data_IF_354853561092
#
_entry.id   IF_354853561092
#
_cell.length_a   1.000
_cell.length_b   1.000
_cell.length_c   1.000
_cell.angle_alpha   90.00
_cell.angle_beta   90.00
_cell.angle_gamma   90.00
#
_symmetry.space_group_name_H-M   'P 1'
#
loop_
_entity.id
_entity.type
_entity.pdbx_description
1 polymer ?
#
# COMPACT_ATOMS: atom_id res chain seq x y z
N UNK A 1 -47.06 -3.47 -43.67
CA UNK A 1 -45.70 -3.98 -44.62
C UNK A 1 -44.43 -3.04 -44.55
N UNK A 2 -44.65 -1.75 -43.94
CA UNK A 2 -43.64 -0.66 -43.55
C UNK A 2 -42.97 -0.65 -42.34
N UNK A 3 -43.64 -1.00 -40.96
CA UNK A 3 -43.14 -1.18 -39.84
C UNK A 3 -41.95 -2.26 -39.27
N UNK A 4 -42.80 -3.39 -39.98
CA UNK A 4 -41.82 -4.42 -39.68
C UNK A 4 -40.25 -4.34 -40.79
N UNK A 5 -40.22 -3.69 -42.15
CA UNK A 5 -38.85 -3.68 -42.61
C UNK A 5 -38.02 -2.10 -41.99
N UNK A 6 -38.86 -0.97 -40.87
CA UNK A 6 -38.30 -0.28 -40.03
C UNK A 6 -37.72 -1.00 -38.94
N UNK A 7 -38.25 -1.79 -38.71
CA UNK A 7 -37.89 -2.48 -36.94
C UNK A 7 -36.36 -2.55 -37.09
N UNK A 8 -36.52 -3.64 -38.22
CA UNK A 8 -35.29 -4.30 -39.05
C UNK A 8 -34.08 -3.84 -39.30
N UNK A 9 -34.55 -2.51 -39.87
CA UNK A 9 -33.35 -1.56 -40.48
C UNK A 9 -32.63 -0.62 -38.98
N UNK A 10 -33.64 -0.86 -37.90
CA UNK A 10 -33.11 -0.23 -36.70
C UNK A 10 -32.47 -1.19 -35.66
N UNK A 11 -32.38 -2.52 -35.95
CA UNK A 11 -31.78 -3.62 -34.82
C UNK A 11 -30.44 -3.59 -36.30
N UNK A 12 -30.78 -3.76 -36.96
CA UNK A 12 -29.24 -3.85 -37.61
C UNK A 12 -28.70 -3.14 -37.68
N UNK A 13 -28.65 -1.01 -37.58
CA UNK A 13 -28.70 0.17 -37.18
C UNK A 13 -27.47 -0.23 -35.99
N UNK A 14 -28.43 -1.26 -34.88
CA UNK A 14 -27.94 -0.97 -33.23
C UNK A 14 -26.65 -2.16 -33.31
N UNK A 15 -27.01 -3.14 -34.08
CA UNK A 15 -26.02 -4.21 -33.80
C UNK A 15 -24.84 -3.75 -34.62
N UNK A 16 -24.86 -3.14 -36.08
CA UNK A 16 -23.63 -2.58 -36.81
C UNK A 16 -23.23 -1.70 -35.82
N UNK A 17 -23.29 -0.60 -35.08
CA UNK A 17 -22.65 0.14 -34.44
C UNK A 17 -21.91 -0.30 -33.02
N UNK A 18 -22.93 -1.50 -32.27
CA UNK A 18 -22.02 -2.43 -30.92
C UNK A 18 -21.24 -2.86 -31.79
N UNK A 19 -20.99 -3.22 -32.76
CA UNK A 19 -19.86 -3.99 -33.14
C UNK A 19 -18.53 -3.53 -33.89
N UNK A 20 -18.74 -2.16 -34.09
CA UNK A 20 -17.73 -1.39 -34.07
C UNK A 20 -17.08 -0.33 -33.02
N UNK A 21 -18.19 -0.26 -31.82
CA UNK A 21 -17.69 -0.07 -30.81
C UNK A 21 -16.89 -0.83 -29.76
N UNK A 22 -17.24 -2.18 -30.08
CA UNK A 22 -16.61 -3.26 -29.59
C UNK A 22 -14.90 -3.58 -30.30
N UNK A 23 -14.88 -3.34 -31.63
CA UNK A 23 -14.17 -3.34 -32.39
C UNK A 23 -13.00 -1.95 -31.99
N UNK A 24 -13.35 -1.01 -32.16
CA UNK A 24 -12.64 -0.26 -31.51
C UNK A 24 -11.95 -0.18 -29.87
N UNK A 25 -12.73 -1.15 -29.12
CA UNK A 25 -12.54 -1.31 -27.82
C UNK A 25 -11.13 -2.70 -27.89
N UNK A 26 -11.29 -3.09 -28.67
CA UNK A 26 -10.46 -4.47 -28.93
C UNK A 26 -8.84 -3.71 -29.29
N UNK A 27 -9.08 -2.96 -30.11
CA UNK A 27 -8.00 -1.95 -31.15
C UNK A 27 -7.72 -0.99 -29.81
N UNK A 28 -8.01 -0.46 -28.97
CA UNK A 28 -7.71 0.21 -28.16
C UNK A 28 -6.79 -0.70 -27.21
N UNK A 29 -7.44 -1.84 -26.58
CA UNK A 29 -7.15 -2.72 -25.59
C UNK A 29 -5.54 -3.57 -25.72
N UNK A 30 -6.09 -3.68 -27.24
CA UNK A 30 -4.34 -4.79 -27.36
C UNK A 30 -3.37 -4.26 -28.34
N UNK A 31 -3.88 -2.82 -29.43
CA UNK A 31 -3.27 -2.58 -30.03
C UNK A 31 -2.15 -1.89 -30.08
N UNK A 32 -1.96 -1.08 -29.06
CA UNK A 32 -0.42 -0.44 -28.32
C UNK A 32 0.43 -1.49 -27.89
N UNK A 33 0.07 -2.87 -27.95
CA UNK A 33 0.50 -3.68 -27.33
C UNK A 33 1.34 -4.82 -28.74
N UNK A 34 0.05 -5.28 -29.61
CA UNK A 34 0.60 -5.86 -31.09
C UNK A 34 1.32 -4.63 -32.04
N UNK A 35 1.11 -3.30 -32.05
CA UNK A 35 1.84 -2.47 -32.89
C UNK A 35 2.22 -0.97 -32.47
N UNK A 36 3.35 -1.41 -31.57
CA UNK A 36 3.15 -0.41 -30.96
C UNK A 36 3.82 0.66 -31.62
N UNK A 37 4.80 0.33 -32.97
CA UNK A 37 4.87 1.66 -33.95
C UNK A 37 3.82 2.38 -34.46
N UNK A 38 2.79 1.89 -34.13
CA UNK A 38 1.35 2.48 -35.00
C UNK A 38 0.97 3.89 -33.96
N UNK A 39 1.37 4.14 -32.56
CA UNK A 39 0.99 5.00 -32.07
C UNK A 39 -0.57 4.97 -31.37
N UNK A 40 -1.00 3.93 -31.63
CA UNK A 40 -2.47 3.42 -31.14
C UNK A 40 -2.34 4.16 -29.36
N UNK A 41 -3.58 4.88 -29.02
CA UNK A 41 -4.11 5.59 -27.70
C UNK A 41 -4.26 4.22 -27.05
N UNK A 42 -3.78 4.52 -25.45
CA UNK A 42 -4.24 3.53 -24.82
C UNK A 42 -5.97 4.28 -23.80
N UNK A 43 -6.64 3.20 -23.42
CA UNK A 43 -7.81 4.32 -22.58
C UNK A 43 -7.22 4.38 -21.78
N UNK A 44 -6.15 4.82 -21.19
CA UNK A 44 -5.53 5.79 -20.37
C UNK A 44 -5.15 7.10 -21.53
N UNK A 45 -4.80 6.93 -21.90
CA UNK A 45 -4.51 8.34 -22.99
C UNK A 45 -5.85 8.99 -23.41
N UNK A 46 -6.95 8.40 -23.88
CA UNK A 46 -8.05 8.51 -23.55
C UNK A 46 -9.06 9.23 -22.62
N UNK A 47 -8.88 8.39 -21.60
CA UNK A 47 -9.30 8.77 -20.30
C UNK A 47 -8.92 10.41 -19.79
N UNK A 48 -7.39 10.81 -19.98
CA UNK A 48 -6.26 11.89 -19.68
C UNK A 48 -7.43 12.66 -20.55
N UNK A 49 -7.04 12.90 -22.14
CA UNK A 49 -7.65 13.70 -22.80
C UNK A 49 -8.82 13.85 -22.30
N UNK A 50 -10.15 12.79 -22.23
CA UNK A 50 -11.57 13.62 -21.63
C UNK A 50 -11.71 14.17 -20.45
N UNK A 51 -10.00 14.38 -20.13
CA UNK A 51 -10.02 14.82 -18.37
C UNK A 51 -11.14 14.03 -17.58
N UNK A 52 -10.94 12.67 -17.59
CA UNK A 52 -10.97 11.71 -16.64
C UNK A 52 -10.72 10.97 -16.00
N UNK A 53 -9.63 11.57 -16.32
CA UNK A 53 -8.37 10.59 -15.45
C UNK A 53 -7.52 11.99 -14.96
N UNK A 54 -7.62 11.86 -13.28
CA UNK A 54 -7.14 13.08 -12.17
C UNK A 54 -5.49 12.81 -12.86
N UNK A 55 -5.29 14.15 -13.14
CA UNK A 55 -3.34 14.41 -12.98
C UNK A 55 -3.01 13.88 -11.65
N UNK A 56 -2.47 12.52 -12.07
CA UNK A 56 -1.90 11.66 -10.88
C UNK A 56 0.07 11.92 -10.92
N UNK A 57 0.29 13.53 -11.44
CA UNK A 57 1.69 13.68 -11.59
C UNK A 57 2.02 14.24 -10.26
N UNK A 58 3.20 13.66 -9.41
CA UNK A 58 3.56 14.45 -8.43
C UNK A 58 4.72 15.36 -8.89
N UNK A 59 4.17 16.78 -8.35
CA UNK A 59 4.29 18.21 -8.64
C UNK A 59 5.99 17.88 -8.19
N UNK A 60 7.11 18.33 -8.91
CA UNK A 60 8.72 18.67 -8.75
C UNK A 60 8.71 18.70 -7.13
N UNK A 61 9.72 18.59 -6.74
CA UNK A 61 9.53 18.51 -4.67
C UNK A 61 9.34 17.94 -4.19
N UNK A 62 7.75 16.85 -4.58
CA UNK A 62 7.23 16.20 -3.55
C UNK A 62 6.97 15.17 -2.90
N UNK A 63 6.47 14.50 -1.77
CA UNK A 63 6.38 13.12 -1.43
C UNK A 63 5.16 13.07 -1.76
N UNK A 64 4.19 11.69 -2.13
CA UNK A 64 2.79 11.07 -1.45
C UNK A 64 2.96 9.94 -1.07
N UNK A 65 2.65 10.13 0.20
CA UNK A 65 2.01 9.05 0.84
C UNK A 65 0.86 8.40 1.14
N UNK A 66 0.29 7.54 0.18
CA UNK A 66 -1.13 7.15 0.01
C UNK A 66 -1.50 5.59 0.83
N UNK A 67 -2.36 5.68 0.99
CA UNK A 67 -2.97 4.98 2.56
C UNK A 67 -4.08 4.27 1.95
N UNK A 68 -3.88 3.04 1.11
CA UNK A 68 -4.78 2.51 0.21
C UNK A 68 -5.28 1.48 1.10
N UNK A 69 -7.04 1.84 0.46
CA UNK A 69 -7.99 1.43 0.77
C UNK A 69 -7.50 -0.31 0.66
N UNK A 70 -7.71 -1.53 1.28
CA UNK A 70 -7.50 -2.58 1.32
C UNK A 70 -8.51 -3.67 1.98
N UNK A 71 -9.73 -2.96 2.47
CA UNK A 71 -10.26 -3.73 3.38
C UNK A 71 -9.78 -3.80 5.01
N UNK A 72 -9.65 -4.75 5.47
CA UNK A 72 -8.71 -4.99 6.93
C UNK A 72 -7.35 -5.05 6.39
N UNK A 73 -6.45 -4.91 6.74
CA UNK A 73 -5.12 -4.85 6.53
C UNK A 73 -4.05 -3.15 6.09
N UNK A 74 -2.74 -3.05 5.86
CA UNK A 74 -2.02 -2.58 5.49
C UNK A 74 -1.65 -2.76 3.92
N UNK A 75 -1.52 -1.64 3.25
CA UNK A 75 -0.84 -0.97 1.71
C UNK A 75 -0.54 0.44 2.04
N UNK A 76 0.70 0.50 1.75
CA UNK A 76 0.72 1.97 2.02
C UNK A 76 2.10 2.26 0.99
N UNK A 77 2.15 3.51 -0.22
CA UNK A 77 2.74 3.95 -1.11
C UNK A 77 3.24 5.06 -1.26
N UNK A 78 4.66 4.96 -1.07
CA UNK A 78 5.42 6.00 -1.05
C UNK A 78 5.75 6.36 -2.53
N UNK A 79 6.06 7.55 -2.74
CA UNK A 79 6.19 7.90 -4.10
C UNK A 79 6.48 9.23 -4.12
N UNK A 80 8.03 9.39 -4.82
CA UNK A 80 8.24 10.47 -5.49
C UNK A 80 8.46 10.68 -7.04
N UNK A 81 8.99 11.84 -7.66
CA UNK A 81 10.01 11.52 -9.00
C UNK A 81 10.54 10.50 -9.41
N UNK A 82 11.82 10.56 -8.02
CA UNK A 82 13.25 9.61 -8.19
C UNK A 82 12.83 8.09 -8.06
N UNK A 83 11.79 8.08 -7.62
CA UNK A 83 11.10 6.41 -7.42
C UNK A 83 9.76 6.10 -6.70
N UNK A 84 9.53 4.77 -6.21
CA UNK A 84 8.38 4.41 -5.54
C UNK A 84 8.74 3.55 -4.47
N UNK A 85 8.50 3.67 -3.49
CA UNK A 85 8.27 2.31 -2.27
C UNK A 85 7.08 1.95 -2.29
N UNK A 86 6.68 0.83 -1.66
CA UNK A 86 5.37 0.00 -0.84
C UNK A 86 5.38 -0.71 0.23
N UNK A 87 4.75 -0.49 1.44
CA UNK A 87 4.68 -1.23 2.51
C UNK A 87 3.45 -1.79 2.49
N UNK A 88 4.05 -2.95 2.83
CA UNK A 88 2.58 -3.98 3.02
C UNK A 88 1.72 -4.17 1.34
N UNK A 89 0.89 -5.15 1.49
CA UNK A 89 -0.01 -4.86 -0.05
C UNK A 89 -1.42 -5.68 0.74
N UNK A 90 -1.92 -5.51 1.63
CA UNK A 90 -3.12 -6.31 2.01
C UNK A 90 -3.37 -7.60 2.06
N UNK A 91 -4.61 -7.87 2.17
CA UNK A 91 -5.02 -9.21 2.43
C UNK A 91 -4.93 -9.99 0.72
N UNK A 92 -5.39 -10.73 0.56
CA UNK A 92 -5.54 -12.31 -0.62
C UNK A 92 -6.49 -11.85 -1.54
N UNK A 93 -7.65 -10.87 -0.73
CA UNK A 93 -8.80 -10.82 -2.03
C UNK A 93 -8.48 -8.97 -2.04
N UNK A 94 -8.00 -8.56 -1.42
CA UNK A 94 -7.38 -6.91 -2.00
C UNK A 94 -6.34 -6.73 -3.37
N UNK A 95 -5.83 -8.01 -3.27
CA UNK A 95 -5.17 -8.02 -4.94
C UNK A 95 -5.11 -7.02 -6.17
N UNK A 96 -6.73 -7.56 -6.68
CA UNK A 96 -7.16 -6.89 -7.89
C UNK A 96 -6.89 -4.95 -7.57
N UNK A 97 -7.40 -5.06 -6.17
CA UNK A 97 -7.69 -3.35 -5.97
C UNK A 97 -5.95 -2.51 -5.45
N UNK A 98 -4.97 -3.30 -5.19
CA UNK A 98 -3.82 -3.11 -4.85
C UNK A 98 -3.24 -2.99 -6.19
N UNK A 99 -2.98 -3.73 -7.39
CA UNK A 99 -2.60 -3.80 -8.73
C UNK A 99 -3.44 -2.83 -9.58
N UNK A 100 -4.42 -2.72 -9.47
CA UNK A 100 -5.37 -1.58 -10.09
C UNK A 100 -4.99 -0.26 -9.49
N UNK A 101 -4.90 0.20 -8.84
CA UNK A 101 -4.41 1.24 -7.68
C UNK A 101 -2.88 1.73 -8.02
N UNK A 102 -1.86 0.41 -7.92
CA UNK A 102 -0.35 0.89 -8.34
C UNK A 102 -0.41 1.42 -9.80
N UNK A 103 -1.30 0.57 -11.15
CA UNK A 103 -1.20 0.79 -12.02
C UNK A 103 -1.87 2.53 -12.38
N UNK A 104 -2.97 2.62 -11.45
CA UNK A 104 -3.31 3.87 -11.16
C UNK A 104 -2.35 5.31 -11.50
N UNK A 105 -2.21 5.03 -10.41
CA UNK A 105 -0.74 5.62 -9.99
C UNK A 105 0.49 6.10 -10.93
N UNK A 106 0.61 5.05 -12.12
CA UNK A 106 1.77 5.36 -13.15
C UNK A 106 2.94 4.47 -12.53
N UNK A 107 2.77 3.66 -11.31
CA UNK A 107 3.81 2.73 -10.91
C UNK A 107 4.53 2.04 -12.34
N UNK A 108 5.50 1.88 -12.30
CA UNK A 108 6.39 1.25 -13.20
C UNK A 108 7.32 0.32 -12.54
N UNK A 109 8.10 0.60 -11.58
CA UNK A 109 9.07 -0.61 -10.73
C UNK A 109 8.77 -0.02 -9.31
N UNK A 110 8.86 -0.84 -8.29
CA UNK A 110 9.15 -0.33 -6.69
C UNK A 110 11.10 -0.44 -6.45
N UNK A 111 11.44 0.59 -6.33
CA UNK A 111 12.83 0.58 -5.71
C UNK A 111 12.90 -0.19 -4.16
N UNK A 112 12.07 0.05 -3.09
CA UNK A 112 11.65 -1.12 -2.22
C UNK A 112 10.37 -0.98 -2.20
N UNK A 113 10.39 -3.09 -1.30
CA UNK A 113 9.32 -3.28 -0.48
C UNK A 113 9.51 -3.81 0.77
N UNK A 114 8.79 -2.81 1.57
CA UNK A 114 8.63 -3.29 3.54
C UNK A 114 7.80 -4.29 3.39
N UNK A 115 8.10 -5.17 4.30
CA UNK A 115 7.25 -5.85 4.79
C UNK A 115 7.16 -6.03 5.85
N UNK A 116 6.08 -5.47 7.12
CA UNK A 116 6.14 -4.89 8.02
C UNK A 116 6.13 -6.38 9.10
N UNK A 117 5.12 -7.36 8.73
CA UNK A 117 5.78 -8.56 9.34
C UNK A 117 4.58 -9.68 8.65
N UNK A 118 4.49 -10.63 8.68
CA UNK A 118 3.84 -11.66 7.63
C UNK A 118 2.84 -12.52 7.52
N UNK A 119 1.77 -11.45 8.09
CA UNK A 119 0.56 -11.91 8.64
C UNK A 119 -0.03 -11.70 7.11
N UNK A 120 -1.31 -12.21 7.07
CA UNK A 120 -2.08 -12.45 5.56
C UNK A 120 -2.70 -11.25 5.10
N UNK A 121 -2.84 -10.00 6.06
CA UNK A 121 -3.73 -8.81 5.76
C UNK A 121 -2.50 -7.51 6.04
N UNK A 122 -1.10 -8.13 5.46
CA UNK A 122 0.06 -7.43 5.10
C UNK A 122 0.91 -7.91 3.72
N UNK A 123 0.70 -9.34 3.83
CA UNK A 123 1.29 -9.96 2.74
C UNK A 123 0.56 -10.74 1.57
N UNK A 124 -0.89 -10.34 2.19
CA UNK A 124 -2.01 -11.35 1.32
C UNK A 124 -1.87 -11.24 0.02
N UNK A 125 -1.46 -9.80 -1.08
CA UNK A 125 -1.69 -9.64 -2.19
C UNK A 125 0.05 -9.34 -2.56
N UNK A 126 0.77 -9.61 -1.81
CA UNK A 126 2.55 -9.24 -2.09
C UNK A 126 2.93 -10.39 -3.25
N UNK A 127 2.87 -11.65 -3.18
CA UNK A 127 2.91 -12.70 -4.32
C UNK A 127 2.58 -11.76 -5.71
N UNK A 128 1.61 -10.97 -5.84
CA UNK A 128 0.94 -10.75 -7.29
C UNK A 128 1.42 -9.19 -7.44
N UNK A 129 1.91 -8.50 -6.39
CA UNK A 129 2.62 -7.26 -6.61
C UNK A 129 4.14 -7.76 -7.19
N UNK A 130 4.43 -8.54 -6.67
CA UNK A 130 5.78 -9.14 -7.06
C UNK A 130 6.18 -9.56 -8.10
N UNK A 131 5.08 -10.39 -8.73
CA UNK A 131 4.80 -10.75 -10.11
C UNK A 131 4.02 -9.69 -10.85
N UNK A 132 3.85 -8.74 -10.81
CA UNK A 132 3.32 -7.44 -11.66
C UNK A 132 4.06 -6.40 -11.90
N UNK A 133 5.56 -6.10 -10.74
CA UNK A 133 5.80 -5.16 -10.85
C UNK A 133 7.63 -5.45 -10.74
N UNK A 134 8.95 -5.30 -11.57
CA UNK A 134 9.93 -5.35 -11.03
C UNK A 134 10.02 -4.37 -9.50
N UNK A 135 10.62 -5.56 -9.08
CA UNK A 135 11.10 -4.70 -7.59
C UNK A 135 12.86 -5.20 -7.12
N UNK A 136 13.54 -3.70 -7.14
CA UNK A 136 14.67 -3.99 -6.75
C UNK A 136 14.82 -5.11 -5.60
N UNK A 137 14.50 -4.41 -4.11
CA UNK A 137 14.53 -5.02 -2.62
C UNK A 137 13.37 -5.11 -2.42
N UNK A 138 13.16 -6.26 -1.54
CA UNK A 138 12.37 -6.23 -0.49
C UNK A 138 13.43 -6.40 1.09
N UNK A 139 13.04 -5.92 2.04
CA UNK A 139 13.29 -5.82 3.23
C UNK A 139 12.01 -6.41 4.36
N UNK A 140 12.07 -7.30 4.85
CA UNK A 140 11.67 -8.15 5.65
C UNK A 140 11.69 -8.18 7.44
N UNK A 141 11.31 -7.69 8.19
CA UNK A 141 11.30 -7.76 9.50
C UNK A 141 12.18 -9.32 9.90
N UNK A 142 12.94 -9.04 10.81
CA UNK A 142 13.93 -9.82 11.27
C UNK A 142 13.37 -10.66 12.27
N UNK A 143 12.80 -12.09 11.76
CA UNK A 143 11.97 -12.75 12.55
C UNK A 143 12.84 -14.31 13.01
N UNK A 144 12.97 -14.68 14.27
CA UNK A 144 14.10 -15.93 14.53
C UNK A 144 13.19 -16.87 13.75
N UNK A 145 14.14 -17.72 13.37
CA UNK A 145 13.81 -19.24 12.15
C UNK A 145 12.37 -19.73 12.89
N UNK A 146 12.21 -20.02 13.80
CA UNK A 146 11.10 -20.86 15.33
C UNK A 146 10.05 -20.23 15.18
N UNK A 147 10.26 -18.63 15.24
CA UNK A 147 8.61 -18.23 14.99
C UNK A 147 8.02 -17.66 13.83
N UNK A 148 8.49 -17.99 12.43
CA UNK A 148 8.26 -17.89 10.95
C UNK A 148 7.28 -18.34 11.06
N UNK A 149 6.41 -18.14 10.68
CA UNK A 149 4.43 -19.02 10.52
C UNK A 149 5.17 -19.79 8.61
N UNK A 150 4.49 -20.82 9.08
CA UNK A 150 4.16 -21.76 8.06
C UNK A 150 2.66 -21.48 7.27
N UNK A 151 2.06 -20.85 7.20
CA UNK A 151 0.86 -20.25 6.33
C UNK A 151 1.54 -20.46 4.67
N UNK A 152 0.37 -20.79 4.04
CA UNK A 152 0.87 -20.79 2.67
C UNK A 152 0.98 -19.82 1.60
N UNK A 153 0.46 -18.40 2.56
CA UNK A 153 0.52 -17.25 1.68
C UNK A 153 2.22 -16.75 1.87
N UNK A 154 2.84 -17.16 2.77
CA UNK A 154 4.15 -16.87 3.36
C UNK A 154 5.08 -17.37 2.94
N UNK A 155 4.80 -18.96 2.70
CA UNK A 155 5.69 -19.83 1.74
C UNK A 155 5.80 -19.35 0.15
N UNK A 156 4.55 -18.84 -0.12
CA UNK A 156 4.14 -18.08 -1.69
C UNK A 156 5.02 -17.15 -1.84
N UNK A 157 4.76 -16.23 -0.48
CA UNK A 157 6.14 -14.67 -0.74
C UNK A 157 7.35 -15.45 -0.92
N UNK A 158 7.80 -16.29 -0.17
CA UNK A 158 9.19 -16.57 -0.23
C UNK A 158 9.28 -17.14 -1.48
N UNK A 159 9.00 -18.44 -2.27
CA UNK A 159 8.97 -19.00 -3.03
C UNK A 159 8.90 -17.90 -4.15
N UNK A 160 8.48 -16.92 -4.61
CA UNK A 160 8.09 -15.36 -5.14
C UNK A 160 8.84 -14.91 -5.34
N UNK A 161 9.70 -14.30 -4.56
CA UNK A 161 11.11 -13.83 -4.44
C UNK A 161 11.98 -14.84 -4.83
N UNK A 162 12.02 -15.65 -4.26
CA UNK A 162 13.35 -16.74 -5.07
C UNK A 162 13.36 -16.85 -6.47
N UNK A 163 11.74 -17.37 -7.00
CA UNK A 163 12.31 -17.20 -8.60
C UNK A 163 12.04 -15.91 -9.48
N UNK A 164 11.54 -14.76 -8.83
CA UNK A 164 11.80 -13.67 -9.37
C UNK A 164 13.89 -13.06 -8.77
N UNK A 165 14.04 -14.30 -8.33
CA UNK A 165 15.42 -13.40 -7.88
C UNK A 165 15.85 -11.82 -7.56
N UNK A 166 14.83 -11.49 -6.77
CA UNK A 166 14.58 -10.49 -5.97
C UNK A 166 15.59 -10.21 -4.91
N UNK A 167 16.48 -8.86 -4.84
CA UNK A 167 17.09 -9.07 -3.56
C UNK A 167 16.33 -8.79 -2.07
N UNK A 168 16.50 -9.65 -0.97
CA UNK A 168 16.08 -9.73 0.01
C UNK A 168 16.82 -9.29 1.08
N UNK A 169 16.67 -8.63 1.62
CA UNK A 169 17.17 -8.12 3.62
C UNK A 169 16.30 -8.40 4.64
N UNK A 170 16.85 -8.62 5.60
CA UNK A 170 16.52 -8.15 6.82
C UNK A 170 16.83 -6.53 7.23
N UNK A 171 15.59 -6.17 7.81
CA UNK A 171 15.35 -4.70 8.03
C UNK A 171 15.68 -4.72 9.70
N UNK A 172 16.96 -3.86 10.16
CA UNK A 172 17.25 -3.56 11.45
C UNK A 172 17.48 -2.72 11.86
N UNK A 173 16.56 -1.97 13.06
CA UNK A 173 17.16 -1.06 13.53
C UNK A 173 18.44 -0.22 13.43
N UNK A 174 18.36 1.29 13.07
CA UNK A 174 19.14 2.07 12.26
C UNK A 174 19.33 1.72 11.14
N UNK A 175 18.43 0.99 10.15
CA UNK A 175 19.28 0.61 9.01
C UNK A 175 18.34 1.94 8.68
N UNK A 176 18.84 2.92 7.40
CA UNK A 176 18.10 3.50 6.51
C UNK A 176 18.57 3.39 4.97
N UNK A 177 17.23 3.73 4.32
CA UNK A 177 17.01 3.63 3.01
C UNK A 177 16.66 5.23 2.46
N UNK A 178 17.04 4.96 0.92
CA UNK A 178 17.17 6.26 0.46
C UNK A 178 16.43 6.01 -0.60
N UNK A 179 15.07 7.04 -1.06
CA UNK A 179 14.39 7.02 -2.08
C UNK A 179 14.41 8.19 -2.52
N UNK A 180 14.95 8.57 -3.53
CA UNK A 180 15.53 10.45 -3.93
C UNK A 180 16.08 11.13 -2.50
N UNK A 181 15.45 12.02 -2.15
CA UNK A 181 15.74 13.03 -0.98
C UNK A 181 15.00 12.35 0.17
N UNK A 182 13.83 11.31 0.13
CA UNK A 182 13.15 10.59 1.46
C UNK A 182 14.40 9.60 2.27
N UNK A 183 13.71 9.83 2.99
CA UNK A 183 14.88 8.49 4.17
C UNK A 183 13.66 7.80 4.81
N UNK A 184 13.61 6.52 4.30
CA UNK A 184 13.12 5.71 5.32
C UNK A 184 14.09 4.67 6.43
N UNK A 185 14.18 5.19 7.86
CA UNK A 185 14.40 4.36 8.36
C UNK A 185 13.76 3.59 9.44
N UNK A 186 14.72 2.46 9.42
CA UNK A 186 14.41 1.75 10.52
C UNK A 186 14.11 1.70 12.12
N UNK A 187 12.84 1.73 12.74
CA UNK A 187 12.92 1.62 14.12
C UNK A 187 12.89 0.67 14.99
N UNK A 188 12.10 -0.53 14.39
CA UNK A 188 11.52 -1.51 15.40
C UNK A 188 11.83 -2.41 14.06
N UNK A 189 11.67 -3.86 14.36
CA UNK A 189 11.72 -4.79 16.14
C UNK A 189 12.95 -4.65 16.62
N UNK A 190 13.02 -4.16 17.97
CA UNK A 190 14.59 -3.91 18.91
C UNK A 190 14.33 -4.79 19.86
N UNK A 191 13.41 -5.66 20.36
CA UNK A 191 13.38 -7.36 20.90
C UNK A 191 13.19 -8.00 19.80
N UNK A 192 13.55 -9.28 19.98
CA UNK A 192 12.81 -10.80 18.98
C UNK A 192 11.62 -11.09 20.46
N UNK A 193 10.59 -11.51 19.79
CA UNK A 193 9.82 -11.59 20.36
C UNK A 193 8.97 -13.06 19.55
N UNK A 194 8.26 -13.58 20.39
CA UNK A 194 7.08 -15.01 19.07
C UNK A 194 5.96 -14.18 18.87
N UNK A 195 5.55 -13.19 19.09
CA UNK A 195 4.42 -12.04 18.80
C UNK A 195 4.88 -11.47 17.53
N UNK A 196 4.23 -11.66 16.17
CA UNK A 196 4.32 -11.56 14.58
C UNK A 196 4.00 -9.48 14.76
N UNK A 197 3.43 -9.63 15.58
CA UNK A 197 2.47 -7.74 15.78
C UNK A 197 3.68 -7.21 16.15
N UNK A 198 4.38 -7.39 17.31
CA UNK A 198 5.17 -7.19 17.71
C UNK A 198 6.62 -7.05 17.18
N UNK A 199 6.97 -7.93 16.37
CA UNK A 199 7.56 -7.79 15.12
C UNK A 199 7.24 -6.87 13.74
N UNK A 200 6.78 -6.53 13.93
CA UNK A 200 6.43 -5.01 12.53
C UNK A 200 7.60 -4.76 12.64
N UNK A 201 8.10 -4.39 11.56
CA UNK A 201 8.80 -3.03 10.92
C UNK A 201 8.33 -1.71 11.15
N UNK A 202 9.05 -1.03 12.50
CA UNK A 202 8.49 0.30 12.03
C UNK A 202 9.51 1.64 11.41
N UNK A 203 8.62 1.85 10.83
CA UNK A 203 9.33 3.13 9.61
C UNK A 203 9.37 4.12 10.21
N UNK A 204 10.48 4.78 9.94
CA UNK A 204 10.32 6.57 9.96
C UNK A 204 10.55 7.32 8.63
N UNK A 205 9.71 7.96 8.10
CA UNK A 205 10.02 8.47 6.87
C UNK A 205 9.87 9.69 7.08
N UNK A 206 11.05 10.15 6.62
CA UNK A 206 11.34 11.97 6.58
C UNK A 206 11.71 12.63 5.42
N UNK A 207 11.34 13.44 5.18
CA UNK A 207 11.18 14.21 3.55
C UNK A 207 11.33 15.93 3.71
N UNK A 208 12.17 16.73 3.61
CA UNK A 208 12.27 18.06 4.69
C UNK A 208 11.60 18.07 5.58
N UNK A 209 10.93 19.08 5.84
CA UNK A 209 10.83 18.91 7.21
C UNK A 209 9.32 17.76 7.87
N UNK A 210 8.79 17.26 7.07
CA UNK A 210 7.54 16.23 7.05
C UNK A 210 8.32 14.82 7.32
N UNK A 211 7.41 14.25 8.43
CA UNK A 211 7.85 13.12 9.03
C UNK A 211 6.39 11.96 9.33
N UNK A 212 6.62 10.89 8.69
CA UNK A 212 5.73 10.13 8.95
C UNK A 212 6.31 9.03 9.86
N UNK A 213 5.27 8.38 10.54
CA UNK A 213 5.89 6.94 11.40
C UNK A 213 4.74 5.94 11.14
N UNK A 214 5.33 5.11 10.41
CA UNK A 214 4.33 3.82 9.79
C UNK A 214 4.69 2.83 11.11
N UNK A 215 3.31 2.22 11.92
CA UNK A 215 3.98 1.27 13.09
C UNK A 215 3.42 -0.40 12.78
N UNK A 216 2.98 -0.63 11.24
CA UNK A 216 2.31 -1.83 11.08
C UNK A 216 1.25 -2.26 12.31
N UNK A 217 1.66 -3.01 12.70
CA UNK A 217 0.94 -3.51 14.20
C UNK A 217 1.65 -3.92 15.07
N UNK A 218 2.41 -3.06 15.47
CA UNK A 218 3.23 -3.00 16.62
C UNK A 218 2.14 -2.52 17.87
N UNK A 219 2.30 -2.99 18.98
CA UNK A 219 1.49 -3.50 19.96
C UNK A 219 1.93 -2.69 21.39
N UNK A 220 1.76 -2.32 22.40
CA UNK A 220 2.33 -1.84 22.93
C UNK A 220 3.69 -2.13 23.85
N UNK A 221 3.85 -3.43 23.96
CA UNK A 221 4.57 -3.88 23.39
C UNK A 221 6.25 -3.55 22.82
N UNK A 222 6.09 -3.57 22.08
CA UNK A 222 6.86 -2.73 20.82
C UNK A 222 6.90 -1.26 21.21
N UNK A 223 6.31 -0.61 21.61
CA UNK A 223 6.01 0.70 21.93
C UNK A 223 6.83 0.98 23.01
N UNK A 224 6.56 0.20 23.61
CA UNK A 224 7.58 0.27 25.37
C UNK A 224 9.05 0.06 24.72
N UNK A 225 8.96 -0.72 23.98
CA UNK A 225 10.53 -1.07 23.75
C UNK A 225 11.44 0.63 22.75
N UNK A 226 10.40 0.51 21.98
CA UNK A 226 10.92 1.89 21.44
C UNK A 226 10.90 2.83 22.02
N UNK A 227 9.85 3.32 23.21
CA UNK A 227 10.44 4.29 24.17
C UNK A 227 11.64 4.47 24.90
N UNK A 228 11.92 3.37 25.05
CA UNK A 228 13.38 3.27 26.33
C UNK A 228 14.75 3.39 25.25
N UNK A 229 14.36 3.23 23.77
CA UNK A 229 15.42 2.93 23.14
C UNK A 229 15.90 4.82 22.63
N UNK A 230 15.16 5.74 22.95
CA UNK A 230 15.95 7.12 23.07
C UNK A 230 16.06 7.52 21.44
N UNK A 231 15.30 6.90 20.56
CA UNK A 231 15.10 7.56 19.25
C UNK A 231 14.30 8.88 18.85
N UNK A 232 13.98 9.86 17.74
CA UNK A 232 13.30 9.82 17.64
C UNK A 232 12.27 9.50 17.15
N UNK A 233 11.06 10.21 17.88
CA UNK A 233 9.67 9.60 16.92
C UNK A 233 8.76 10.47 16.90
N UNK A 234 9.11 11.87 16.79
CA UNK A 234 8.21 13.11 16.78
C UNK A 234 8.12 12.83 15.00
N UNK A 235 6.43 12.93 14.82
CA UNK A 235 6.46 12.67 13.47
C UNK A 235 4.82 13.85 12.88
N UNK A 236 4.61 14.16 12.07
CA UNK A 236 3.66 14.87 11.91
C UNK A 236 2.36 14.10 11.63
N UNK A 237 2.46 12.35 11.05
CA UNK A 237 0.93 11.95 10.75
C UNK A 237 1.88 10.45 10.80
N UNK A 238 1.09 9.91 12.03
CA UNK A 238 0.87 8.82 12.87
C UNK A 238 -0.09 7.80 11.91
N UNK A 239 0.91 5.91 11.41
CA UNK A 239 -0.30 5.05 10.63
C UNK A 239 -0.42 4.71 12.27
N UNK A 240 -1.58 4.22 12.80
CA UNK A 240 -1.87 4.09 14.11
C UNK A 240 -1.53 2.30 13.58
N UNK A 241 -0.93 1.52 15.18
CA UNK A 241 -0.83 0.67 15.09
C UNK A 241 -1.97 -0.78 14.86
N UNK A 242 -1.75 -1.75 14.43
CA UNK A 242 -2.82 -2.87 14.39
C UNK A 242 -4.20 -2.40 13.99
N UNK A 243 -4.22 -1.77 13.11
CA UNK A 243 -5.61 -1.08 12.62
C UNK A 243 -6.18 0.03 13.46
N UNK A 244 -5.75 0.43 15.23
CA UNK A 244 -6.44 1.03 15.62
C UNK A 244 -6.88 -0.53 16.87
N UNK A 245 -6.57 -1.40 16.57
CA UNK A 245 -6.49 -2.14 18.22
C UNK A 245 -6.35 -1.38 19.42
N UNK A 246 -6.98 -1.84 20.65
CA UNK A 246 -7.07 -1.68 21.71
C UNK A 246 -5.49 -1.89 22.65
N UNK A 247 -4.55 -2.66 22.33
CA UNK A 247 -3.16 -2.67 22.50
C UNK A 247 -2.46 -1.71 21.67
N UNK A 248 -2.58 -0.96 21.04
CA UNK A 248 -1.74 -0.49 20.20
C UNK A 248 -2.28 1.57 20.73
N UNK A 249 -1.22 2.19 20.25
CA UNK A 249 -1.03 3.64 20.78
C UNK A 249 -0.92 4.04 21.97
N UNK A 250 -0.70 3.31 23.13
CA UNK A 250 -0.22 4.17 24.37
C UNK A 250 -0.29 5.15 24.48
N UNK A 251 -0.71 6.40 25.04
CA UNK A 251 -0.59 7.75 25.73
C UNK A 251 0.39 7.71 25.93
N UNK A 252 1.45 7.34 25.98
CA UNK A 252 3.17 7.51 26.75
C UNK A 252 3.75 7.62 25.05
N UNK A 253 3.91 6.89 24.20
CA UNK A 253 3.67 6.46 22.88
C UNK A 253 3.02 7.31 22.40
N UNK A 254 2.11 7.96 22.02
CA UNK A 254 1.83 9.00 21.22
C UNK A 254 2.04 10.53 22.17
N UNK A 255 2.34 10.78 23.21
CA UNK A 255 3.41 11.72 24.07
C UNK A 255 4.37 12.34 23.22
N UNK A 256 5.16 10.79 22.55
CA UNK A 256 6.43 10.99 21.97
C UNK A 256 6.34 11.14 21.03
N UNK A 257 5.49 10.49 20.13
CA UNK A 257 5.10 10.84 18.27
C UNK A 257 4.77 12.27 18.09
N UNK A 258 3.86 13.17 18.92
CA UNK A 258 3.08 14.19 19.04
C UNK A 258 2.53 14.48 17.22
N UNK A 259 1.01 13.82 16.92
CA UNK A 259 1.24 13.18 15.57
C UNK A 259 0.04 14.55 15.84
N UNK A 260 -0.26 14.89 14.25
CA UNK A 260 -1.27 15.81 14.21
C UNK A 260 -2.15 15.09 12.77
N UNK A 261 -1.55 14.12 12.44
CA UNK A 261 -2.61 12.99 11.92
C UNK A 261 -2.13 11.79 12.58
N UNK A 262 -3.77 11.29 12.25
CA UNK A 262 -3.63 9.54 12.78
C UNK A 262 -4.04 8.64 11.43
N UNK A 263 -3.29 8.47 10.85
CA UNK A 263 -4.32 7.40 10.02
C UNK A 263 -4.59 5.91 10.58
N UNK A 264 -5.88 5.32 10.29
CA UNK A 264 -5.82 4.36 10.92
C UNK A 264 -6.15 3.82 9.31
N UNK A 265 -5.67 2.27 9.10
CA UNK A 265 -5.72 1.32 7.69
C UNK A 265 -6.77 0.05 8.65
N UNK A 266 -8.02 -0.10 8.21
CA UNK A 266 -8.97 -1.10 8.55
C UNK A 266 -10.33 -1.25 7.89
N UNK A 267 -11.14 -2.05 7.37
CA UNK A 267 -11.69 -2.36 6.89
C UNK A 267 -13.16 -2.13 7.25
N UNK A 268 -14.23 -1.93 6.84
CA UNK A 268 -15.50 -1.43 6.85
C UNK A 268 -16.36 -2.71 7.19
N UNK A 269 -16.64 -2.75 8.61
CA UNK A 269 -17.52 -3.78 9.47
C UNK A 269 -16.91 -4.51 10.07
N UNK A 270 -15.53 -4.71 9.72
CA UNK A 270 -14.13 -5.64 10.41
C UNK A 270 -15.03 -6.48 11.47
N UNK A 271 -14.66 -7.75 11.20
CA UNK A 271 -15.08 -8.42 12.74
C UNK A 271 -14.62 -8.43 14.19
N UNK A 272 -13.07 -7.96 13.87
CA UNK A 272 -12.46 -7.48 14.77
C UNK A 272 -12.33 -6.40 16.21
N UNK A 273 -13.75 -5.84 15.10
CA UNK A 273 -13.73 -4.65 16.14
C UNK A 273 -12.55 -2.81 15.97
N UNK A 274 -12.03 -3.17 15.00
CA UNK A 274 -11.07 -2.28 15.06
C UNK A 274 -11.64 -0.97 13.91
N UNK A 275 -11.26 0.41 13.73
CA UNK A 275 -10.71 0.75 15.33
C UNK A 275 -11.55 0.73 16.67
N UNK A 276 -10.94 0.44 17.98
CA UNK A 276 -11.40 0.22 18.98
C UNK A 276 -11.72 1.47 19.44
N UNK A 277 -12.53 1.88 20.59
CA UNK A 277 -12.83 2.65 21.22
C UNK A 277 -12.04 3.65 21.70
N UNK A 278 -11.23 2.85 22.73
CA UNK A 278 -9.78 3.26 23.54
C UNK A 278 -8.94 3.76 22.61
N UNK A 279 -8.76 3.41 21.17
CA UNK A 279 -8.13 3.77 20.23
C UNK A 279 -8.36 5.09 20.29
N UNK A 280 -9.35 5.22 19.62
CA UNK A 280 -10.16 6.57 19.16
C UNK A 280 -9.61 7.58 20.18
N UNK A 281 -10.57 7.22 21.30
CA UNK A 281 -10.24 8.00 22.17
C UNK A 281 -9.06 8.50 22.80
N UNK A 282 -7.67 7.67 23.10
CA UNK A 282 -6.69 7.77 22.63
C UNK A 282 -6.08 9.05 21.79
N UNK A 283 -6.12 8.53 21.03
CA UNK A 283 -5.94 9.62 19.50
C UNK A 283 -6.50 10.57 19.68
N UNK A 284 -7.61 11.04 20.08
CA UNK A 284 -8.47 12.38 20.44
C UNK A 284 -7.81 13.05 21.17
N UNK A 285 -7.60 12.39 22.38
CA UNK A 285 -6.87 12.94 23.54
C UNK A 285 -5.46 13.62 23.11
N UNK A 286 -4.67 12.62 22.21
CA UNK A 286 -3.34 13.15 21.80
C UNK A 286 -3.53 14.29 21.10
N UNK A 287 -4.50 14.73 20.50
CA UNK A 287 -5.19 16.21 19.55
C UNK A 287 -4.82 15.56 17.85
N UNK A 288 -4.63 14.27 17.32
CA UNK A 288 -4.33 13.89 16.36
C UNK A 288 -5.74 14.01 15.75
N UNK A 289 -5.93 14.82 14.48
CA UNK A 289 -6.94 14.70 13.06
C UNK A 289 -6.98 13.09 12.74
N UNK A 290 -8.44 12.26 13.08
CA UNK A 290 -8.02 10.70 12.48
C UNK A 290 -8.54 10.99 11.23
N UNK A 291 -7.98 10.29 10.41
CA UNK A 291 -8.35 9.98 9.13
C UNK A 291 -8.16 8.37 8.80
N UNK A 292 -9.52 7.62 8.01
CA UNK A 292 -9.43 6.24 8.08
C UNK A 292 -9.63 5.80 6.65
N UNK A 293 -9.43 4.79 6.55
CA UNK A 293 -9.38 4.02 4.94
C UNK A 293 -11.16 3.23 4.69
N UNK A 294 -11.57 3.38 5.82
CA UNK A 294 -12.99 2.36 5.83
C UNK A 294 -14.09 3.77 5.32
N UNK A 295 -13.95 4.77 4.77
CA UNK A 295 -14.67 5.88 4.94
C UNK A 295 -15.38 6.02 3.18
#
# INVERSE_FOLDING_TARGET
MCIKSQVKNNVILIVTAVLILLSISLIITYGSQLFPELGIPTWDDIFAAAGLKGDNSIPDDCLSVHFIDVGQGDCILIKTQQGSALIDAGDTHSKDSVLRYLYNQNIKDLQYIFVTHPDSDHIGSMPEVLNSFPVSKIVMSDIRKEDLPTTRIYEKLLNTIYEKKIKAAKGKPGDVFELGDVKISVIAPLIQTNDLNNMSLVLRISYGNNTFLLTGDAEFKSENDILKSNVELKSDVLKAGHHGSKSSCSDKFLKKVEPDFAVISCGRGNSFGHPTKETMDRLTAAGAKILRTDF
#
